data_IF_927968942690
#
_entry.id   IF_927968942690
#
_cell.length_a   1.000
_cell.length_b   1.000
_cell.length_c   1.000
_cell.angle_alpha   90.00
_cell.angle_beta   90.00
_cell.angle_gamma   90.00
#
_symmetry.space_group_name_H-M   'P 1'
#
loop_
_entity.id
_entity.type
_entity.pdbx_description
1 polymer ?
#
# COMPACT_ATOMS: atom_id res chain seq x y z
N UNK A 1 -12.83 -0.44 3.18
CA UNK A 1 -12.18 -1.22 3.44
C UNK A 1 -10.63 -1.92 3.12
N UNK A 2 -9.92 -0.98 2.40
CA UNK A 2 -8.35 -0.83 2.44
C UNK A 2 -8.21 0.43 3.03
N UNK A 3 -9.53 1.64 2.59
CA UNK A 3 -9.51 2.45 3.63
C UNK A 3 -8.74 2.77 4.86
N UNK A 4 -8.48 1.61 5.60
CA UNK A 4 -8.37 1.51 7.24
C UNK A 4 -6.33 1.68 7.06
N UNK A 5 -6.56 1.45 6.27
CA UNK A 5 -4.64 1.03 6.11
C UNK A 5 -4.29 3.13 6.41
N UNK A 6 -5.02 3.46 5.43
CA UNK A 6 -4.51 5.02 5.31
C UNK A 6 -5.21 5.72 6.49
N UNK A 7 -6.06 5.38 7.29
CA UNK A 7 -6.36 5.99 8.50
C UNK A 7 -5.64 5.62 9.65
N UNK A 8 -5.19 4.32 9.67
CA UNK A 8 -4.08 4.09 10.86
C UNK A 8 -2.46 4.90 10.62
N UNK A 9 -2.47 5.03 9.17
CA UNK A 9 -1.24 5.76 8.64
C UNK A 9 -1.34 6.85 9.17
N UNK A 10 -2.14 7.84 8.89
CA UNK A 10 -2.66 8.95 9.26
C UNK A 10 -2.53 9.51 10.84
N UNK A 11 -3.38 8.52 11.30
CA UNK A 11 -2.83 8.70 12.98
C UNK A 11 -1.59 8.17 13.74
N UNK A 12 -1.22 8.05 13.09
CA UNK A 12 0.56 7.63 12.95
C UNK A 12 1.51 8.39 12.50
N UNK A 13 1.04 9.42 11.83
CA UNK A 13 2.05 10.47 11.32
C UNK A 13 2.89 10.08 9.97
N UNK A 14 2.37 8.81 9.42
CA UNK A 14 2.89 8.49 8.13
C UNK A 14 4.76 7.85 8.63
N UNK A 15 4.76 7.78 9.90
CA UNK A 15 6.49 7.61 10.37
C UNK A 15 6.28 6.00 9.45
N UNK A 16 8.02 5.38 9.58
CA UNK A 16 8.61 4.13 8.71
C UNK A 16 7.79 3.45 10.01
N UNK A 17 7.27 3.42 10.89
CA UNK A 17 6.99 2.54 12.36
C UNK A 17 5.52 2.26 11.45
N UNK A 18 4.59 3.13 11.10
CA UNK A 18 3.20 3.16 10.73
C UNK A 18 3.24 2.14 9.42
N UNK A 19 4.05 2.30 8.66
CA UNK A 19 4.29 1.66 7.45
C UNK A 19 4.32 0.12 7.93
N UNK A 20 5.11 -0.05 8.57
CA UNK A 20 5.57 -1.56 8.95
C UNK A 20 4.58 -1.93 9.60
N UNK A 21 3.59 -0.97 10.94
CA UNK A 21 2.37 -1.69 11.35
C UNK A 21 1.22 -1.87 9.62
N UNK A 22 1.34 -1.29 9.07
CA UNK A 22 0.16 -1.13 7.71
C UNK A 22 0.56 -2.26 6.96
N UNK A 23 2.09 -3.13 6.83
CA UNK A 23 2.44 -4.26 6.43
C UNK A 23 1.95 -5.55 6.72
N UNK A 24 2.26 -5.44 8.19
CA UNK A 24 2.05 -6.57 9.53
C UNK A 24 0.06 -6.76 9.49
N UNK A 25 -0.57 -5.98 9.48
CA UNK A 25 -1.64 -5.65 9.30
C UNK A 25 -2.55 -6.27 8.00
N UNK A 26 -1.81 -6.06 7.10
CA UNK A 26 -1.93 -6.27 6.06
C UNK A 26 -1.91 -7.60 5.23
N UNK A 27 -0.78 -8.25 6.33
CA UNK A 27 -0.24 -9.80 6.03
C UNK A 27 -1.40 -10.58 6.74
N UNK A 28 -1.23 -10.25 7.82
CA UNK A 28 -2.19 -10.88 9.14
C UNK A 28 -3.72 -10.97 7.83
N UNK A 29 -4.29 -10.35 7.48
CA UNK A 29 -5.65 -9.92 6.66
C UNK A 29 -5.47 -10.86 5.45
N UNK A 30 -4.64 -10.98 4.78
CA UNK A 30 -4.38 -12.64 3.76
C UNK A 30 -4.52 -13.83 3.72
N UNK A 31 -4.32 -14.20 5.39
CA UNK A 31 -4.90 -15.68 5.89
C UNK A 31 -6.64 -15.92 5.64
N UNK A 32 -7.09 -14.77 5.99
CA UNK A 32 -8.25 -14.87 6.69
C UNK A 32 -9.89 -14.42 5.09
N UNK A 33 -8.89 -13.68 4.31
CA UNK A 33 -9.48 -13.21 3.38
C UNK A 33 -8.92 -13.06 1.83
N UNK A 34 -8.86 -14.68 1.94
CA UNK A 34 -8.27 -15.45 0.52
C UNK A 34 -8.70 -14.52 -0.80
N UNK A 35 -10.21 -14.05 -1.13
CA UNK A 35 -10.62 -13.42 -2.20
C UNK A 35 -10.32 -11.82 -2.56
N UNK A 36 -9.38 -11.24 -1.28
CA UNK A 36 -8.38 -10.18 -0.78
C UNK A 36 -6.75 -10.28 -1.09
N UNK A 37 -6.44 -11.43 -0.83
CA UNK A 37 -5.20 -11.81 -0.65
C UNK A 37 -4.49 -10.83 -1.99
N UNK A 38 -4.54 -10.87 -3.14
CA UNK A 38 -4.04 -10.41 -3.83
C UNK A 38 -3.51 -8.65 -3.72
N UNK A 39 -4.52 -7.81 -3.56
CA UNK A 39 -5.05 -6.60 -2.94
C UNK A 39 -4.00 -6.24 -1.97
N UNK A 40 -4.28 -7.04 -0.63
CA UNK A 40 -3.72 -7.16 0.39
C UNK A 40 -1.80 -7.27 0.14
N UNK A 41 -1.22 -8.33 -0.64
CA UNK A 41 -0.15 -8.51 -0.66
C UNK A 41 0.11 -7.40 -1.45
N UNK A 42 -0.25 -6.46 -2.19
CA UNK A 42 0.35 -5.59 -3.03
C UNK A 42 0.06 -4.09 -2.29
N UNK A 43 -0.52 -4.10 -1.14
CA UNK A 43 -0.77 -3.03 -0.15
C UNK A 43 0.46 -3.31 0.97
N UNK A 44 0.60 -4.75 1.24
CA UNK A 44 1.90 -5.08 1.92
C UNK A 44 3.05 -4.36 1.56
N UNK A 45 3.55 -4.91 0.53
CA UNK A 45 4.68 -4.67 -0.19
C UNK A 45 4.63 -3.21 -0.42
N UNK A 46 3.43 -2.48 -0.93
CA UNK A 46 4.12 -0.95 -1.13
C UNK A 46 4.64 -0.41 0.30
N UNK A 47 4.08 -0.90 1.73
CA UNK A 47 4.72 -0.08 2.73
C UNK A 47 5.69 -0.98 2.98
N UNK A 48 6.21 -2.27 2.68
CA UNK A 48 7.52 -2.92 2.99
C UNK A 48 8.54 -2.01 2.34
N UNK A 49 8.20 -1.84 0.74
CA UNK A 49 9.04 -1.25 0.13
C UNK A 49 9.79 0.08 1.02
N UNK A 50 8.81 1.27 1.60
CA UNK A 50 9.08 2.28 2.18
C UNK A 50 9.82 2.12 3.17
N UNK A 51 9.14 1.11 4.36
CA UNK A 51 10.14 0.45 5.53
C UNK A 51 12.17 0.15 4.68
N UNK A 52 11.66 -0.74 3.89
CA UNK A 52 13.27 -0.84 3.67
C UNK A 52 14.14 0.15 2.97
N UNK A 53 13.12 1.24 2.51
CA UNK A 53 14.28 2.30 1.90
C UNK A 53 14.58 3.15 2.49
N UNK A 54 13.65 3.07 3.97
CA UNK A 54 13.73 4.18 5.27
C UNK A 54 14.95 3.57 6.55
N UNK A 55 14.95 2.79 6.66
CA UNK A 55 15.16 1.71 8.00
C UNK A 55 16.43 2.26 7.79
N UNK A 56 16.89 2.67 9.48
CA UNK A 56 18.25 3.75 9.82
C UNK A 56 18.53 4.64 8.60
N UNK A 57 17.94 4.89 7.66
CA UNK A 57 18.06 6.20 6.82
C UNK A 57 17.36 6.81 7.02
N UNK A 58 17.84 8.71 6.88
CA UNK A 58 17.20 9.72 7.46
C UNK A 58 16.50 9.84 5.74
N UNK A 59 14.89 9.74 6.54
CA UNK A 59 13.63 10.30 6.06
C UNK A 59 13.49 12.05 5.81
N UNK A 60 13.56 12.47 4.54
CA UNK A 60 13.10 13.99 4.17
C UNK A 60 11.81 14.05 4.45
N UNK A 61 11.18 15.01 4.65
CA UNK A 61 9.92 15.28 4.51
C UNK A 61 9.14 15.28 2.88
N UNK A 62 9.85 15.98 1.89
CA UNK A 62 9.40 15.65 0.61
C UNK A 62 9.04 14.11 0.26
N UNK A 63 10.33 13.30 0.38
CA UNK A 63 10.17 11.84 0.31
C UNK A 63 8.93 11.27 1.17
N UNK A 64 9.08 11.76 2.47
CA UNK A 64 7.59 11.36 3.03
C UNK A 64 6.59 11.53 2.57
N UNK A 65 6.26 12.93 2.18
CA UNK A 65 4.71 13.34 1.45
C UNK A 65 4.75 12.29 -0.23
N UNK A 66 5.91 12.16 -0.79
CA UNK A 66 5.50 11.05 -2.22
C UNK A 66 5.40 9.69 -1.82
N UNK A 67 5.76 9.49 -0.71
CA UNK A 67 5.15 8.10 0.29
C UNK A 67 4.30 8.34 -0.17
N UNK A 68 3.67 9.38 0.68
CA UNK A 68 2.17 9.13 1.31
C UNK A 68 1.05 9.04 0.21
N UNK A 69 1.50 9.73 -0.72
CA UNK A 69 0.65 10.23 -2.30
C UNK A 69 0.78 8.73 -2.82
N UNK A 70 1.76 8.15 -3.36
CA UNK A 70 1.86 7.02 -3.87
C UNK A 70 0.87 5.26 -3.34
N UNK A 71 1.10 5.58 -1.61
CA UNK A 71 0.32 4.73 -0.95
C UNK A 71 -1.16 4.58 -0.67
N UNK A 72 -1.37 6.20 -0.64
CA UNK A 72 -2.84 6.92 -1.14
C UNK A 72 -3.07 6.08 -2.27
N UNK A 73 -2.46 6.58 -3.03
CA UNK A 73 -3.38 6.25 -4.93
C UNK A 73 -3.71 4.44 -4.61
N UNK A 74 -2.65 3.72 -4.72
CA UNK A 74 -2.62 2.27 -4.70
C UNK A 74 -3.79 2.02 -3.79
N UNK A 75 -3.86 2.27 -2.40
CA UNK A 75 -5.03 1.94 -1.45
C UNK A 75 -6.42 2.24 -2.10
N UNK A 76 -6.43 3.44 -2.15
CA UNK A 76 -7.57 3.62 -2.91
C UNK A 76 -8.18 3.55 -4.46
N UNK A 77 -7.11 2.83 -4.94
CA UNK A 77 -7.56 2.15 -6.37
C UNK A 77 -7.85 0.89 -6.43
N UNK A 78 -7.60 -0.08 -4.96
CA UNK A 78 -8.02 -0.99 -4.53
C UNK A 78 -9.36 -1.06 -3.77
N UNK A 79 -9.83 0.03 -3.01
CA UNK A 79 -10.45 0.27 -2.12
C UNK A 79 -12.01 0.09 -3.21
N UNK A 80 -11.88 0.99 -3.61
CA UNK A 80 -12.58 0.99 -5.15
C UNK A 80 -13.60 -0.21 -5.81
N UNK A 81 -11.88 -0.49 -6.43
CA UNK A 81 -12.50 -1.41 -6.73
C UNK A 81 -13.08 -2.44 -6.42
N UNK A 82 -13.02 -3.18 -4.89
CA UNK A 82 -13.22 -3.95 -4.26
C UNK A 82 -14.20 -3.66 -3.30
N UNK A 83 -14.55 -2.37 -3.64
CA UNK A 83 -16.19 -2.24 -2.53
C UNK A 83 -17.56 -2.27 -3.43
N UNK A 84 -17.62 -2.60 -4.81
CA UNK A 84 -18.80 -2.63 -5.74
C UNK A 84 -18.72 -3.16 -6.79
N UNK A 85 -16.86 -3.31 -6.75
CA UNK A 85 -16.45 -3.13 -8.88
C UNK A 85 -16.69 -5.12 -8.91
N UNK A 86 -17.35 -5.42 -10.54
CA UNK A 86 -17.24 -6.62 -11.16
C UNK A 86 -15.53 -7.39 -10.86
N UNK A 87 -15.93 -8.26 -11.48
CA UNK A 87 -14.08 -9.27 -10.88
C UNK A 87 -13.01 -8.54 -12.00
N UNK A 88 -13.35 -7.83 -13.52
CA UNK A 88 -12.83 -7.02 -14.46
C UNK A 88 -11.95 -5.96 -13.74
N UNK A 89 -13.10 -5.61 -12.85
CA UNK A 89 -12.92 -3.82 -12.33
C UNK A 89 -11.23 -4.24 -10.96
N UNK A 90 -11.74 -5.40 -10.45
CA UNK A 90 -10.22 -5.85 -9.45
C UNK A 90 -9.53 -5.99 -10.13
N UNK A 91 -9.44 -7.06 -11.21
CA UNK A 91 -8.05 -7.56 -11.84
C UNK A 91 -7.94 -6.29 -12.52
N UNK A 92 -8.02 -5.21 -13.25
CA UNK A 92 -7.55 -4.09 -14.01
C UNK A 92 -7.16 -2.95 -12.30
N UNK A 93 -7.81 -3.35 -11.59
CA UNK A 93 -6.73 -2.01 -10.06
C UNK A 93 -6.00 -2.69 -10.07
N UNK A 94 -5.56 -4.25 -9.52
CA UNK A 94 -4.51 -5.06 -9.28
C UNK A 94 -3.19 -4.36 -10.34
N UNK A 95 -4.02 -4.73 -11.44
CA UNK A 95 -2.54 -4.29 -12.64
C UNK A 95 -2.30 -3.20 -12.79
N UNK A 96 -2.84 -2.04 -12.43
CA UNK A 96 -2.53 -0.52 -11.92
C UNK A 96 -1.69 -0.44 -10.87
N UNK A 97 -2.21 -1.39 -9.96
CA UNK A 97 -1.53 -1.00 -8.74
C UNK A 97 0.24 -1.32 -8.96
N UNK A 98 0.03 -2.58 -9.08
CA UNK A 98 1.69 -2.74 -9.75
C UNK A 98 2.16 -2.84 -10.67
N UNK A 99 1.67 -1.84 -12.11
CA UNK A 99 2.44 -1.08 -12.77
C UNK A 99 2.76 0.14 -12.10
N UNK A 100 2.15 0.68 -11.28
CA UNK A 100 2.61 1.60 -10.20
C UNK A 100 3.48 1.71 -9.67
N UNK A 101 3.39 0.95 -8.70
CA UNK A 101 4.98 0.29 -7.89
C UNK A 101 5.71 -0.05 -8.23
N UNK A 102 5.31 -0.58 -9.82
CA UNK A 102 6.96 -0.89 -10.42
C UNK A 102 7.60 0.28 -11.10
N UNK A 103 6.75 1.57 -11.31
CA UNK A 103 7.15 2.33 -11.47
C UNK A 103 8.37 3.17 -11.01
N UNK A 104 7.91 2.79 -9.71
CA UNK A 104 8.82 3.61 -8.41
C UNK A 104 10.16 2.94 -8.56
N UNK A 105 10.41 1.61 -8.69
CA UNK A 105 11.49 1.18 -8.57
C UNK A 105 12.47 1.85 -9.92
N UNK A 106 13.46 2.92 -9.38
CA UNK A 106 14.12 3.48 -10.56
C UNK A 106 14.43 2.28 -11.51
N UNK A 107 14.94 1.99 -12.78
CA UNK A 107 16.00 1.44 -13.26
C UNK A 107 17.35 2.19 -12.66
N UNK A 108 18.37 0.99 -12.33
CA UNK A 108 19.21 1.31 -11.57
C UNK A 108 20.36 1.29 -12.90
#
# INVERSE_FOLDING_TARGET
>A
MFDTFLKDLNEQGGSVRAYEGCAVKAHARITSEPENAAALLLIAYAAQRFVEAYDDQPLTMTAADEELELFTEIVNTLDAAYRDGAEDAKLAALNKASARLAATIKAG
#
